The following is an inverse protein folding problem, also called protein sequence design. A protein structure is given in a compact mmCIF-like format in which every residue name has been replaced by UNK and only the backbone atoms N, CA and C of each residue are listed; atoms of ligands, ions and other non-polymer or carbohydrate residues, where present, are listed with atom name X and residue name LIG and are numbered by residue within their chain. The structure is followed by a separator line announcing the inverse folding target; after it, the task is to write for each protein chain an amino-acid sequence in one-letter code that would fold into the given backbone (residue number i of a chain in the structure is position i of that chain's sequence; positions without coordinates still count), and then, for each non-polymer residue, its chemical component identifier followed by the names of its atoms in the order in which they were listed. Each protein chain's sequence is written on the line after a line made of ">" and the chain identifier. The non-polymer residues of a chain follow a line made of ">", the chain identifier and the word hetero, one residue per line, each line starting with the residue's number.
data_IF_195301328267
#
_entry.id   IF_195301328267
#
_cell.length_a   1.000
_cell.length_b   1.000
_cell.length_c   1.000
_cell.angle_alpha   90.00
_cell.angle_beta   90.00
_cell.angle_gamma   90.00
#
_symmetry.space_group_name_H-M   'P 1'
#
loop_
_entity.id
_entity.type
_entity.pdbx_description
1 polymer ?
#
# COMPACT_ATOMS: atom_id res chain seq x y z
N UNK A 1 -2.82 -15.44 -19.38
CA UNK A 1 -2.91 -15.77 -17.32
C UNK A 1 -2.56 -14.48 -17.03
N UNK A 2 -3.29 -14.08 -16.52
CA UNK A 2 -3.19 -12.78 -15.30
C UNK A 2 -2.83 -13.64 -14.18
N UNK A 3 -1.33 -12.71 -13.42
CA UNK A 3 -0.98 -12.68 -12.09
C UNK A 3 -1.52 -12.30 -10.99
N UNK A 4 -1.87 -12.67 -9.95
CA UNK A 4 -2.30 -11.73 -8.98
C UNK A 4 -1.49 -11.65 -7.87
N UNK A 5 -1.03 -10.39 -7.45
CA UNK A 5 -0.51 -10.00 -6.36
C UNK A 5 -0.82 -9.71 -5.16
N UNK A 6 -0.63 -9.59 -4.08
CA UNK A 6 -0.85 -9.05 -2.89
C UNK A 6 -0.15 -7.42 -3.12
N UNK A 7 -1.14 -6.18 -2.56
CA UNK A 7 -1.29 -5.17 -2.70
C UNK A 7 -1.19 -4.66 -1.17
N UNK A 8 -0.41 -3.68 -1.08
CA UNK A 8 -0.69 -2.73 0.21
C UNK A 8 -1.00 -1.24 -0.24
N UNK A 9 -1.96 -0.88 0.10
CA UNK A 9 -2.54 0.65 -0.30
C UNK A 9 -1.66 1.92 0.82
N UNK A 10 -1.38 2.29 -0.05
CA UNK A 10 -0.26 3.44 1.01
C UNK A 10 -0.75 5.30 0.77
N UNK A 11 -0.53 5.84 1.62
CA UNK A 11 -1.37 7.44 1.28
C UNK A 11 -0.59 8.12 0.97
N UNK A 12 -0.71 9.10 -0.25
CA UNK A 12 0.11 9.72 -0.64
C UNK A 12 0.51 10.77 0.28
N UNK A 13 2.15 10.95 -0.35
CA UNK A 13 3.27 10.95 -0.92
C UNK A 13 4.13 9.73 -0.40
N UNK A 14 3.32 9.03 0.29
CA UNK A 14 4.42 7.99 1.30
C UNK A 14 4.71 6.69 0.11
N UNK A 15 4.19 6.26 -0.77
CA UNK A 15 4.31 5.21 -1.82
C UNK A 15 5.92 5.55 -2.48
N UNK A 16 5.85 6.96 -2.56
CA UNK A 16 6.76 7.55 -3.98
C UNK A 16 8.42 7.35 -2.35
N UNK A 17 7.93 8.16 -1.40
CA UNK A 17 9.21 7.96 -0.57
C UNK A 17 9.76 6.81 -0.29
N UNK A 18 8.93 5.36 0.03
CA UNK A 18 9.43 4.05 0.12
C UNK A 18 10.00 3.52 -1.32
N UNK A 19 9.77 3.99 -2.46
CA UNK A 19 10.28 3.89 -3.60
C UNK A 19 11.71 4.87 -3.75
N UNK A 20 11.73 5.75 -3.36
CA UNK A 20 13.34 6.27 -3.69
C UNK A 20 13.86 6.06 -1.81
N UNK A 21 13.49 5.04 -0.98
CA UNK A 21 14.25 4.59 0.30
C UNK A 21 14.42 5.45 0.88
N UNK A 22 13.57 6.89 0.79
CA UNK A 22 13.27 7.82 1.97
C UNK A 22 12.56 7.65 3.17
N UNK A 23 11.72 6.57 2.94
CA UNK A 23 10.81 5.84 4.61
C UNK A 23 11.29 4.33 4.10
N UNK A 24 11.96 4.21 5.05
CA UNK A 24 12.72 2.65 4.97
C UNK A 24 11.45 2.34 6.71
N UNK A 25 10.83 2.55 6.66
CA UNK A 25 9.72 2.08 7.89
C UNK A 25 8.17 2.17 7.05
N UNK A 26 7.47 1.44 7.51
CA UNK A 26 6.03 1.26 7.41
C UNK A 26 5.19 1.31 8.41
N UNK A 27 4.35 2.16 8.86
CA UNK A 27 3.97 1.72 10.71
C UNK A 27 1.91 1.27 10.37
N UNK A 28 1.67 0.50 10.62
CA UNK A 28 0.44 -0.18 10.22
C UNK A 28 -0.22 -0.03 11.70
N UNK A 29 -2.36 -0.12 11.97
CA UNK A 29 -2.16 -0.58 13.39
C UNK A 29 -2.37 -1.99 13.21
N UNK A 30 -2.52 -2.69 12.38
CA UNK A 30 -2.16 -4.29 12.06
C UNK A 30 -1.08 -4.80 11.75
N UNK A 31 -0.67 -5.89 11.60
CA UNK A 31 0.54 -6.44 11.28
C UNK A 31 0.44 -7.37 10.67
N UNK A 32 0.94 -7.96 9.58
CA UNK A 32 0.70 -9.26 8.64
C UNK A 32 0.49 -10.54 9.28
N UNK A 33 0.23 -11.90 9.21
CA UNK A 33 0.66 -12.91 9.86
C UNK A 33 1.96 -13.73 9.96
N UNK A 34 2.74 -13.16 9.07
CA UNK A 34 4.31 -13.69 8.73
C UNK A 34 4.94 -12.37 8.05
N UNK A 35 6.13 -12.01 8.39
CA UNK A 35 7.50 -11.24 7.59
C UNK A 35 8.63 -12.06 7.32
N UNK A 36 9.38 -11.39 6.12
CA UNK A 36 8.92 -10.08 5.41
C UNK A 36 7.40 -10.67 4.58
N UNK A 37 6.91 -9.68 4.47
CA UNK A 37 6.37 -10.03 3.31
C UNK A 37 6.81 -10.14 1.67
N UNK A 38 6.62 -10.89 1.02
CA UNK A 38 7.49 -10.88 -0.33
C UNK A 38 6.27 -10.37 -1.83
N UNK A 39 6.65 -9.84 -2.60
CA UNK A 39 6.23 -10.04 -3.95
C UNK A 39 4.95 -8.90 -3.76
N UNK A 40 4.93 -7.96 -2.82
CA UNK A 40 4.10 -7.01 -2.74
C UNK A 40 3.91 -6.00 -3.46
N UNK A 41 2.59 -5.49 -3.87
CA UNK A 41 2.74 -3.98 -4.75
C UNK A 41 1.97 -2.94 -3.79
N UNK A 42 3.05 -1.70 -4.05
CA UNK A 42 2.70 -0.99 -3.73
C UNK A 42 1.84 0.16 -4.32
N UNK A 43 0.43 0.33 -3.76
CA UNK A 43 -0.74 1.23 -4.74
C UNK A 43 -0.53 2.63 -3.41
N UNK A 44 -0.78 3.57 -4.58
CA UNK A 44 -0.85 5.21 -3.46
C UNK A 44 -2.10 5.35 -4.46
N UNK A 45 -2.63 5.89 -2.93
CA UNK A 45 -3.78 6.89 -2.88
C UNK A 45 -3.74 8.07 -2.56
N UNK A 46 -4.74 9.07 -3.23
CA UNK A 46 -4.95 10.68 -2.70
C UNK A 46 -6.08 10.64 -1.90
N UNK A 47 -6.39 9.77 -1.48
CA UNK A 47 -7.69 9.46 -0.42
C UNK A 47 -7.73 8.23 0.41
N UNK A 48 -8.08 8.67 2.03
CA UNK A 48 -8.38 7.88 2.87
C UNK A 48 -9.53 6.63 2.51
N UNK A 49 -8.99 5.56 2.57
CA UNK A 49 -9.78 4.40 2.22
C UNK A 49 -9.93 4.20 3.76
N UNK A 50 -11.24 4.24 4.60
CA UNK A 50 -11.44 3.95 5.63
C UNK A 50 -12.17 3.03 6.05
N UNK A 51 -13.41 2.70 4.80
CA UNK A 51 -14.47 1.71 4.95
C UNK A 51 -14.30 0.68 4.00
N UNK A 52 -14.88 -0.30 4.44
CA UNK A 52 -14.84 -1.49 3.33
C UNK A 52 -15.73 -1.12 1.80
N UNK A 53 -15.33 -1.14 1.30
CA UNK A 53 -15.52 -0.87 -0.37
C UNK A 53 -15.17 0.62 -0.61
N UNK A 54 -13.96 1.40 0.39
CA UNK A 54 -13.44 2.78 -0.46
C UNK A 54 -13.14 2.27 -1.13
N UNK A 55 -13.38 3.33 -2.59
CA UNK A 55 -12.24 3.36 -4.05
C UNK A 55 -11.74 4.59 -3.84
N UNK A 56 -10.64 4.55 -4.26
CA UNK A 56 -10.08 5.90 -4.66
C UNK A 56 -10.69 6.09 -6.31
N UNK A 57 -11.74 6.87 -6.32
CA UNK A 57 -12.21 8.01 -7.65
C UNK A 57 -11.32 8.67 -8.55
N UNK A 58 -10.81 7.83 -10.16
CA UNK A 58 -9.90 8.64 -10.86
C UNK A 58 -11.08 9.88 -10.91
N UNK A 59 -10.06 10.81 -11.27
CA UNK A 59 -10.30 12.00 -11.83
C UNK A 59 -10.76 12.03 -12.69
#
# INVERSE_FOLDING_TARGET
>A
MLKQYTALSVFAPNAGRIAQGQKTLEVRSWHPEALPIKDVVIVENQNFLLQDGDEESLP
#
